data_IF_635724393270
#
_entry.id   IF_635724393270
#
_cell.length_a   1.000
_cell.length_b   1.000
_cell.length_c   1.000
_cell.angle_alpha   90.00
_cell.angle_beta   90.00
_cell.angle_gamma   90.00
#
_symmetry.space_group_name_H-M   'P 1'
#
loop_
_entity.id
_entity.type
_entity.pdbx_description
1 polymer ?
#
# COMPACT_ATOMS: atom_id res chain seq x y z
N UNK A 1 -11.99 29.98 -13.68
CA UNK A 1 -10.99 29.82 -13.85
C UNK A 1 -10.95 28.44 -13.12
N UNK A 2 -10.94 26.93 -13.91
CA UNK A 2 -11.87 25.98 -13.51
C UNK A 2 -11.04 24.84 -12.44
N UNK A 3 -11.17 25.04 -11.21
CA UNK A 3 -10.73 23.88 -10.14
C UNK A 3 -10.72 22.18 -11.25
N UNK A 4 -9.55 21.91 -11.95
CA UNK A 4 -9.78 20.62 -12.26
C UNK A 4 -9.36 19.77 -10.85
N UNK A 5 -10.74 19.54 -10.08
CA UNK A 5 -10.42 18.52 -9.21
C UNK A 5 -10.07 17.15 -9.28
N UNK A 6 -8.88 17.23 -9.53
CA UNK A 6 -8.56 15.20 -9.75
C UNK A 6 -9.68 14.89 -8.98
N UNK A 7 -10.49 13.83 -9.24
CA UNK A 7 -11.11 13.19 -8.64
C UNK A 7 -10.27 11.65 -7.85
N UNK A 8 -9.20 11.92 -7.03
CA UNK A 8 -8.80 10.88 -6.81
C UNK A 8 -9.34 9.88 -6.57
N UNK A 9 -8.39 8.79 -6.62
CA UNK A 9 -8.98 7.40 -6.03
C UNK A 9 -9.72 7.68 -4.18
N UNK A 10 -10.90 8.15 -4.12
CA UNK A 10 -11.26 7.62 -2.40
C UNK A 10 -11.24 6.92 -1.87
N UNK A 11 -9.83 5.77 -1.70
CA UNK A 11 -9.60 5.17 -0.60
C UNK A 11 -10.34 5.35 0.62
N UNK A 12 -11.33 4.60 1.46
CA UNK A 12 -11.76 5.09 2.83
C UNK A 12 -11.14 5.29 3.70
N UNK A 13 -11.11 6.08 4.54
CA UNK A 13 -10.47 5.98 6.04
C UNK A 13 -10.25 4.50 6.50
N UNK A 14 -9.32 4.04 7.71
CA UNK A 14 -9.18 3.12 8.17
C UNK A 14 -9.14 3.51 10.03
N UNK A 15 -10.53 3.22 10.28
CA UNK A 15 -11.06 3.80 11.55
C UNK A 15 -10.67 3.01 12.40
N UNK A 16 -10.07 1.35 12.26
CA UNK A 16 -9.89 0.15 13.11
C UNK A 16 -9.03 -0.70 12.36
N UNK A 17 -7.98 -1.35 12.98
CA UNK A 17 -7.17 -2.07 12.07
C UNK A 17 -8.32 -3.68 12.69
N UNK A 18 -7.84 -4.31 11.01
CA UNK A 18 -7.78 -5.61 10.75
C UNK A 18 -7.39 -6.16 9.83
N UNK A 19 -6.19 -6.78 10.36
CA UNK A 19 -4.69 -7.52 9.70
C UNK A 19 -5.27 -9.08 9.44
N UNK A 20 -6.47 -9.64 9.16
CA UNK A 20 -6.38 -10.38 8.27
C UNK A 20 -6.48 -10.18 7.07
N UNK A 21 -6.36 -11.12 6.21
CA UNK A 21 -6.38 -11.18 4.99
C UNK A 21 -7.22 -10.76 4.11
N UNK A 22 -8.23 -10.82 4.45
CA UNK A 22 -9.57 -10.53 4.03
C UNK A 22 -9.70 -9.15 4.76
N UNK A 23 -9.67 -8.55 5.69
CA UNK A 23 -9.69 -7.54 5.91
C UNK A 23 -8.90 -6.70 5.27
N UNK A 24 -7.53 -7.04 5.08
CA UNK A 24 -6.41 -5.54 4.47
C UNK A 24 -7.31 -5.76 2.91
N UNK A 25 -7.49 -6.74 2.15
CA UNK A 25 -7.89 -6.73 0.76
C UNK A 25 -9.55 -6.09 0.45
N UNK A 26 -10.13 -6.37 1.94
CA UNK A 26 -11.79 -5.92 1.27
C UNK A 26 -11.94 -4.51 2.14
N UNK A 27 -10.35 -3.74 2.53
CA UNK A 27 -10.22 -2.46 2.68
C UNK A 27 -9.79 -1.64 1.63
N UNK A 28 -8.80 -2.84 0.77
CA UNK A 28 -8.68 -1.84 -0.05
C UNK A 28 -9.86 -2.04 -1.73
N UNK A 29 -10.51 -2.60 -1.52
CA UNK A 29 -11.64 -3.10 -2.54
C UNK A 29 -12.71 -2.25 -1.90
N UNK A 30 -13.40 -1.43 -1.15
CA UNK A 30 -13.80 -0.48 -0.97
C UNK A 30 -13.65 0.72 -1.45
N UNK A 31 -12.01 1.00 -2.46
CA UNK A 31 -11.81 1.97 -3.04
C UNK A 31 -12.91 2.10 -4.26
N UNK A 32 -12.77 3.36 -4.74
CA UNK A 32 -13.00 4.01 -6.58
C UNK A 32 -12.38 2.82 -7.26
N UNK A 33 -11.48 2.46 -7.30
CA UNK A 33 -10.77 1.18 -8.50
C UNK A 33 -10.23 0.17 -7.60
N UNK A 34 -11.34 -0.18 -6.98
CA UNK A 34 -11.28 -1.71 -6.52
C UNK A 34 -10.83 -3.12 -7.19
N UNK A 35 -10.90 -3.32 -8.33
CA UNK A 35 -10.23 -4.56 -8.91
C UNK A 35 -8.96 -4.22 -9.10
N UNK A 36 -8.66 -3.19 -10.10
CA UNK A 36 -7.05 -3.11 -10.84
C UNK A 36 -6.40 -3.57 -9.16
N UNK A 37 -6.34 -2.47 -8.24
CA UNK A 37 -5.38 -2.25 -7.05
C UNK A 37 -5.17 -3.58 -6.21
N UNK A 38 -6.95 -3.92 -5.94
CA UNK A 38 -6.62 -5.47 -5.17
C UNK A 38 -5.98 -6.41 -5.63
N UNK A 39 -6.12 -6.64 -7.76
CA UNK A 39 -5.33 -7.35 -8.05
C UNK A 39 -3.75 -7.56 -8.22
N UNK A 40 -3.43 -6.10 -8.17
CA UNK A 40 -2.12 -5.38 -8.29
C UNK A 40 -1.13 -6.13 -6.84
N UNK A 41 -2.23 -5.87 -5.62
CA UNK A 41 -1.70 -6.24 -4.08
C UNK A 41 -1.60 -7.58 -4.20
N UNK A 42 -2.22 -8.32 -4.77
CA UNK A 42 -2.54 -9.61 -4.74
C UNK A 42 -1.30 -10.38 -5.58
N UNK A 43 -0.53 -9.73 -6.67
CA UNK A 43 -0.20 -9.93 -7.58
C UNK A 43 1.66 -10.10 -6.62
N UNK A 44 1.57 -8.49 -6.09
CA UNK A 44 2.50 -8.46 -5.27
C UNK A 44 2.85 -9.35 -3.76
N UNK A 45 1.65 -9.79 -3.46
CA UNK A 45 1.97 -10.44 -2.02
C UNK A 45 2.65 -11.97 -2.41
N UNK A 46 2.18 -12.86 -3.83
CA UNK A 46 2.57 -13.83 -4.39
C UNK A 46 3.85 -13.97 -4.98
N UNK A 47 4.87 -12.72 -5.23
CA UNK A 47 6.08 -12.23 -4.91
C UNK A 47 7.06 -11.84 -3.69
N UNK A 48 5.91 -11.77 -2.48
CA UNK A 48 6.88 -11.63 -1.49
C UNK A 48 6.99 -12.68 -0.43
N UNK A 49 7.63 -13.73 -1.30
CA UNK A 49 7.93 -15.55 -0.19
C UNK A 49 8.86 -15.01 0.36
N UNK A 50 9.54 -13.64 1.07
CA UNK A 50 10.21 -13.79 2.55
C UNK A 50 9.67 -13.54 3.41
N UNK A 51 8.26 -12.97 3.31
CA UNK A 51 7.64 -12.21 4.37
C UNK A 51 7.41 -13.78 5.49
N UNK A 52 6.97 -13.44 6.76
CA UNK A 52 6.71 -14.38 7.70
C UNK A 52 5.39 -14.56 7.41
N UNK A 53 4.20 -13.64 6.75
CA UNK A 53 2.88 -13.78 6.90
C UNK A 53 2.84 -14.29 5.30
N UNK A 54 3.67 -15.01 4.74
CA UNK A 54 3.42 -15.70 3.15
C UNK A 54 2.54 -16.73 3.08
N UNK A 55 1.56 -16.99 2.26
CA UNK A 55 0.89 -18.13 2.29
C UNK A 55 0.47 -18.78 3.97
N UNK A 56 -0.03 -17.79 4.77
CA UNK A 56 -0.23 -17.86 5.94
C UNK A 56 -1.48 -19.00 6.09
N UNK A 57 -2.21 -19.46 5.58
CA UNK A 57 -3.36 -20.37 5.51
C UNK A 57 -2.86 -21.60 5.62
N UNK A 58 -1.35 -21.47 4.92
CA UNK A 58 -1.31 -22.80 3.85
C UNK A 58 0.85 -23.63 4.76
N UNK A 59 0.73 -22.46 5.94
CA UNK A 59 1.53 -22.65 6.53
C UNK A 59 1.60 -23.25 7.27
N UNK A 60 3.00 -24.41 8.11
CA UNK A 60 2.55 -25.19 9.07
C UNK A 60 2.87 -24.40 10.76
N UNK A 61 2.84 -23.18 10.93
CA UNK A 61 3.23 -22.29 11.64
C UNK A 61 1.63 -20.92 11.36
N UNK A 62 0.82 -21.55 10.81
CA UNK A 62 -0.51 -20.91 10.43
C UNK A 62 -1.06 -20.03 11.61
N UNK A 63 -0.84 -20.20 13.42
CA UNK A 63 -1.27 -19.92 14.44
C UNK A 63 -0.07 -18.82 15.25
N UNK A 64 0.96 -19.17 14.97
CA UNK A 64 1.64 -18.43 15.17
C UNK A 64 1.85 -16.77 14.85
N UNK A 65 1.74 -17.22 13.11
CA UNK A 65 1.62 -16.43 11.90
C UNK A 65 0.11 -14.92 13.07
N UNK A 66 -0.83 -16.04 13.12
CA UNK A 66 -1.99 -15.27 13.54
C UNK A 66 -2.30 -14.12 14.64
N UNK A 67 -1.39 -15.15 15.69
CA UNK A 67 -1.05 -14.41 17.03
C UNK A 67 -0.33 -13.40 16.60
N UNK A 68 0.65 -13.26 15.82
CA UNK A 68 2.10 -12.28 15.55
C UNK A 68 0.90 -10.89 15.24
N UNK A 69 -0.30 -11.29 13.99
CA UNK A 69 -0.77 -10.43 13.19
C UNK A 69 -2.05 -9.63 14.61
N UNK A 70 -2.43 -10.25 15.63
CA UNK A 70 -3.01 -9.69 16.70
C UNK A 70 -2.09 -8.89 17.29
N UNK A 71 -1.14 -9.28 17.93
CA UNK A 71 0.03 -8.52 18.31
C UNK A 71 0.30 -7.61 18.07
N UNK A 72 0.52 -7.71 16.76
CA UNK A 72 1.00 -6.14 15.66
C UNK A 72 -0.05 -5.35 15.36
N UNK A 73 -1.16 -5.72 14.99
CA UNK A 73 -2.45 -4.98 15.29
C UNK A 73 -2.88 -3.98 16.96
N UNK A 74 -2.47 -4.60 17.81
CA UNK A 74 -2.90 -4.10 18.67
C UNK A 74 -1.30 -3.43 19.00
N UNK A 75 -0.23 -4.00 18.78
CA UNK A 75 1.12 -2.64 19.02
C UNK A 75 0.78 -1.16 17.99
N UNK A 76 0.74 -1.60 16.75
CA UNK A 76 0.32 -0.59 15.74
C UNK A 76 -0.87 0.53 16.62
N UNK A 77 -2.26 0.17 17.11
CA UNK A 77 -3.45 0.60 17.34
C UNK A 77 -2.30 1.67 18.26
N UNK A 78 -1.62 0.77 19.16
CA UNK A 78 -1.67 1.84 20.59
C UNK A 78 -0.31 2.54 20.40
N UNK A 79 0.10 2.68 19.24
CA UNK A 79 1.47 3.40 19.56
C UNK A 79 1.51 4.39 18.12
N UNK A 80 0.42 4.07 16.69
CA UNK A 80 0.45 4.84 15.90
C UNK A 80 0.76 6.24 15.67
N UNK A 81 0.02 7.00 17.15
CA UNK A 81 0.58 8.61 17.35
C UNK A 81 2.31 8.64 17.25
N UNK A 82 3.09 7.84 17.64
CA UNK A 82 4.51 7.74 18.41
C UNK A 82 5.45 7.20 17.13
N UNK A 83 4.67 6.14 16.36
CA UNK A 83 5.68 5.42 15.14
C UNK A 83 6.95 6.98 14.57
N UNK A 84 6.45 7.79 14.79
CA UNK A 84 7.41 8.94 13.47
C UNK A 84 8.61 9.18 14.60
N UNK A 85 8.55 8.69 15.95
CA UNK A 85 10.27 8.61 16.50
C UNK A 85 10.67 7.45 16.47
N UNK A 86 10.36 6.43 15.97
CA UNK A 86 11.22 5.26 15.21
C UNK A 86 10.89 4.81 13.93
N UNK A 87 10.96 5.92 12.96
CA UNK A 87 10.32 5.45 11.16
C UNK A 87 11.21 3.59 11.12
N UNK A 88 12.51 3.69 11.10
CA UNK A 88 13.50 3.19 10.45
C UNK A 88 12.73 1.39 11.53
N UNK A 89 12.73 1.35 12.30
CA UNK A 89 12.40 0.24 12.85
C UNK A 89 10.94 -0.33 12.19
N UNK A 90 10.37 0.75 12.33
CA UNK A 90 8.55 0.40 12.00
C UNK A 90 9.45 -0.59 10.80
N UNK A 91 9.64 0.65 9.72
CA UNK A 91 9.93 0.29 8.16
C UNK A 91 10.31 -0.89 8.39
N UNK A 92 11.18 -1.14 8.36
CA UNK A 92 12.40 -2.73 8.66
C UNK A 92 10.54 -3.71 9.34
N UNK A 93 10.11 -3.83 10.23
CA UNK A 93 8.80 -4.64 10.66
C UNK A 93 8.43 -4.39 9.22
N UNK A 94 7.90 -3.88 8.40
CA UNK A 94 6.61 -3.60 7.46
C UNK A 94 7.56 -4.41 6.38
N UNK A 95 9.00 -4.38 6.21
CA UNK A 95 9.35 -4.97 4.76
C UNK A 95 9.18 -6.15 5.27
N UNK A 96 9.28 -7.46 6.38
CA UNK A 96 8.67 -8.57 6.92
C UNK A 96 7.67 -9.14 6.66
N UNK A 97 6.58 -8.05 6.23
CA UNK A 97 4.87 -8.59 6.03
C UNK A 97 4.85 -8.18 4.63
N UNK A 98 4.00 -9.14 3.97
CA UNK A 98 3.02 -8.75 2.57
C UNK A 98 3.17 -7.72 2.37
N UNK A 99 2.92 -7.39 0.90
CA UNK A 99 3.11 -5.98 0.55
C UNK A 99 1.71 -5.35 0.61
N UNK A 100 0.43 -6.13 0.50
CA UNK A 100 -0.83 -6.16 0.66
C UNK A 100 -0.49 -5.44 2.98
N UNK A 101 -0.24 -6.32 3.89
CA UNK A 101 -0.45 -5.66 4.86
C UNK A 101 0.46 -4.46 5.39
N UNK A 102 1.55 -4.62 4.47
CA UNK A 102 2.76 -2.99 4.70
C UNK A 102 2.08 -2.12 3.97
N UNK A 103 1.47 -1.82 3.18
CA UNK A 103 0.64 -0.80 2.68
C UNK A 103 -0.38 -0.30 3.46
N UNK A 104 -1.27 -1.50 3.86
CA UNK A 104 -2.40 -1.25 5.13
C UNK A 104 -2.31 -0.35 6.05
N UNK A 105 -1.32 -1.64 6.95
CA UNK A 105 -0.16 -0.71 7.86
C UNK A 105 0.15 1.20 7.95
N UNK A 106 1.02 1.12 6.55
CA UNK A 106 1.84 2.37 6.51
C UNK A 106 0.78 3.43 6.38
N UNK A 107 -0.55 3.08 5.52
CA UNK A 107 -1.91 3.73 5.52
C UNK A 107 -2.08 4.63 7.29
N UNK A 108 -2.38 3.10 7.65
CA UNK A 108 -3.04 3.34 8.74
C UNK A 108 -2.35 4.33 9.75
N UNK A 109 -0.49 4.39 10.01
CA UNK A 109 0.04 4.93 10.47
C UNK A 109 -0.05 6.48 9.79
N UNK A 110 0.19 6.38 8.58
CA UNK A 110 0.22 8.15 8.04
C UNK A 110 -1.76 8.48 8.36
N UNK A 111 -2.47 7.93 8.46
CA UNK A 111 -4.02 8.79 9.10
C UNK A 111 -3.84 9.26 10.43
N UNK A 112 -2.99 8.20 11.16
CA UNK A 112 -3.00 9.01 12.49
C UNK A 112 -2.03 9.40 13.50
N UNK A 113 -0.92 9.34 12.38
CA UNK A 113 0.35 10.77 12.61
C UNK A 113 1.06 11.01 11.60
N UNK A 114 0.57 12.79 11.54
CA UNK A 114 0.81 13.92 10.68
C UNK A 114 2.29 13.75 10.69
N UNK A 115 2.77 13.48 11.63
CA UNK A 115 4.66 13.42 11.73
C UNK A 115 5.37 12.41 10.57
N UNK A 116 4.18 11.19 10.91
CA UNK A 116 5.16 9.66 10.64
C UNK A 116 5.80 10.02 8.89
N UNK A 117 4.99 10.55 7.93
CA UNK A 117 5.25 10.82 6.62
C UNK A 117 6.43 11.49 6.42
N UNK A 118 6.42 12.62 7.41
CA UNK A 118 7.91 13.45 7.54
C UNK A 118 9.04 13.26 8.08
N UNK A 119 9.14 11.85 9.02
CA UNK A 119 9.76 11.64 9.55
C UNK A 119 10.93 9.74 8.30
N UNK A 120 9.25 9.73 8.00
CA UNK A 120 9.86 8.82 6.69
C UNK A 120 10.71 8.71 5.46
N UNK A 121 10.47 9.71 4.94
CA UNK A 121 10.77 10.53 3.83
C UNK A 121 12.40 10.91 3.78
N UNK A 122 13.04 11.22 4.39
CA UNK A 122 14.79 11.66 4.94
C UNK A 122 15.28 10.28 4.68
N UNK A 123 14.65 9.27 5.37
CA UNK A 123 14.93 7.98 5.38
C UNK A 123 14.85 6.91 4.37
N UNK A 124 13.90 7.28 3.46
CA UNK A 124 14.04 6.52 2.06
C UNK A 124 14.73 7.17 0.95
N UNK A 125 15.25 8.89 1.38
CA UNK A 125 15.84 9.73 0.34
C UNK A 125 17.60 9.51 0.72
N UNK A 126 17.81 8.98 1.73
CA UNK A 126 19.38 8.34 2.17
C UNK A 126 19.97 6.71 0.73
N UNK A 127 21.18 6.76 1.16
CA UNK A 127 21.57 5.95 0.72
C UNK A 127 21.67 4.79 1.80
N UNK A 128 20.57 3.48 0.87
CA UNK A 128 19.93 2.02 1.81
C UNK A 128 20.80 0.69 1.08
N UNK A 129 22.02 1.30 0.25
CA UNK A 129 22.54 -0.07 -0.03
C UNK A 129 23.35 -1.16 1.23
N UNK A 130 23.00 -0.47 2.69
CA UNK A 130 23.49 -1.69 3.29
C UNK A 130 22.43 -1.91 4.25
N UNK A 131 21.01 -1.29 4.24
CA UNK A 131 19.75 -1.76 4.89
C UNK A 131 19.01 -2.57 3.96
N UNK A 132 18.65 -3.44 3.51
CA UNK A 132 18.62 -4.70 2.66
C UNK A 132 17.00 -4.33 2.78
N UNK A 133 16.42 -4.13 3.80
CA UNK A 133 14.76 -4.12 4.27
C UNK A 133 14.33 -2.99 3.79
N UNK A 134 14.69 -1.62 4.43
CA UNK A 134 14.53 -0.33 3.83
C UNK A 134 14.72 -0.45 1.94
N UNK A 135 15.63 -0.83 1.63
CA UNK A 135 15.39 -1.37 -0.23
C UNK A 135 14.12 -1.65 -0.20
N UNK A 136 13.93 -3.13 0.03
CA UNK A 136 12.85 -3.58 0.27
C UNK A 136 11.34 -2.95 -0.28
N UNK A 137 11.49 -2.66 1.29
CA UNK A 137 9.90 -1.47 1.58
C UNK A 137 10.00 0.25 0.53
N UNK A 138 10.94 0.53 0.76
CA UNK A 138 11.52 1.75 -0.54
C UNK A 138 10.99 1.40 -2.04
N UNK A 139 10.91 -0.24 -2.40
CA UNK A 139 11.02 -0.90 -3.82
C UNK A 139 9.54 -0.66 -3.79
N UNK A 140 9.10 -1.49 -2.84
CA UNK A 140 7.41 -1.93 -2.94
C UNK A 140 6.24 -0.75 -2.93
N UNK A 141 6.80 0.63 -2.05
CA UNK A 141 6.11 1.98 -2.03
C UNK A 141 6.57 2.52 -3.49
N UNK A 142 7.60 2.59 -4.20
CA UNK A 142 7.36 3.28 -5.22
C UNK A 142 6.94 2.20 -6.76
N UNK A 143 6.56 1.02 -6.33
CA UNK A 143 6.17 -0.06 -7.02
C UNK A 143 4.53 0.22 -7.26
N UNK A 144 3.98 0.69 -5.96
CA UNK A 144 2.55 1.05 -5.53
C UNK A 144 2.20 2.32 -6.28
N UNK A 145 3.07 3.08 -5.90
CA UNK A 145 3.17 4.50 -6.17
C UNK A 145 3.26 4.56 -7.76
N UNK A 146 3.58 3.63 -8.29
CA UNK A 146 3.68 3.82 -10.10
C UNK A 146 2.71 3.21 -10.73
N UNK A 147 2.01 1.82 -10.18
CA UNK A 147 0.73 1.16 -9.95
C UNK A 147 -0.25 2.11 -9.99
N UNK A 148 -0.06 2.20 -9.09
CA UNK A 148 -1.41 3.98 -8.96
C UNK A 148 -1.29 4.86 -10.23
N UNK A 149 -0.28 5.31 -10.35
CA UNK A 149 -0.01 6.52 -11.41
C UNK A 149 -0.19 6.02 -12.87
N UNK A 150 0.32 4.47 -13.00
CA UNK A 150 -0.07 3.95 -14.54
C UNK A 150 -1.53 3.80 -14.61
N UNK A 151 -2.26 3.03 -13.47
CA UNK A 151 -3.73 3.18 -13.31
C UNK A 151 -4.76 4.15 -13.52
N UNK A 152 -4.42 5.42 -13.49
CA UNK A 152 -4.99 6.87 -13.75
C UNK A 152 -4.64 7.25 -15.68
N UNK A 153 -3.33 6.98 -15.81
CA UNK A 153 -2.73 7.64 -17.04
C UNK A 153 -3.24 6.98 -17.93
N UNK A 154 -3.35 5.58 -17.88
CA UNK A 154 -3.84 4.37 -18.79
C UNK A 154 -4.99 3.87 -18.76
N UNK A 155 -6.02 4.61 -17.94
CA UNK A 155 -7.48 4.05 -17.65
C UNK A 155 -8.28 4.33 -18.97
N UNK A 156 -9.38 3.19 -19.00
CA UNK A 156 -9.75 2.60 -19.98
C UNK A 156 -11.14 3.71 -20.74
N UNK A 157 -10.96 4.57 -19.73
CA UNK A 157 -12.02 5.77 -19.61
C UNK A 157 -10.97 6.44 -20.81
N UNK A 158 -9.73 7.07 -20.22
CA UNK A 158 -9.03 7.86 -20.77
C UNK A 158 -8.92 7.69 -22.17
N UNK A 159 -8.60 6.04 -22.37
CA UNK A 159 -7.87 5.42 -23.54
C UNK A 159 -9.20 5.63 -24.24
N UNK A 160 -10.30 5.32 -24.20
CA UNK A 160 -11.54 5.87 -24.73
C UNK A 160 -11.55 7.44 -25.05
N UNK A 161 -11.52 8.22 -24.20
CA UNK A 161 -11.44 9.59 -24.89
C UNK A 161 -10.46 9.61 -25.85
N UNK A 162 -9.32 9.58 -26.23
CA UNK A 162 -8.19 9.68 -26.52
C UNK A 162 -8.35 9.47 -28.19
N UNK A 163 -9.64 7.71 -28.12
CA UNK A 163 -9.92 7.05 -29.58
C UNK A 163 -10.79 8.23 -29.90
N UNK A 164 -11.94 8.73 -29.53
CA UNK A 164 -12.97 9.35 -29.64
C UNK A 164 -12.40 10.60 -30.63
N UNK A 165 -11.24 11.29 -29.75
CA UNK A 165 -10.76 12.74 -30.28
C UNK A 165 -10.01 12.14 -32.12
N UNK A 166 -8.98 10.82 -31.54
CA UNK A 166 -8.72 10.71 -32.59
C UNK A 166 -9.44 10.13 -33.55
N UNK A 167 -10.20 9.20 -33.51
CA UNK A 167 -11.56 9.11 -34.79
C UNK A 167 -12.13 10.84 -35.07
N UNK A 168 -12.44 11.54 -34.43
CA UNK A 168 -12.82 12.68 -34.60
C UNK A 168 -12.52 13.40 -36.03
N UNK A 169 -10.78 13.35 -35.74
CA UNK A 169 -10.13 13.75 -36.81
C UNK A 169 -9.55 12.85 -38.06
N UNK A 170 -10.18 11.92 -37.94
CA UNK A 170 -9.87 11.09 -39.30
C UNK A 170 -11.26 11.16 -40.48
N UNK A 171 -12.19 12.04 -39.81
CA UNK A 171 -13.53 12.59 -40.46
C UNK A 171 -13.47 13.58 -41.35
N UNK A 172 -11.84 14.44 -41.51
CA UNK A 172 -11.66 15.42 -41.05
C UNK A 172 -11.09 15.49 -43.09
#
# INVERSE_FOLDING_TARGET
MDEYTTAGAHIPPIDSLDLTAHGVLGHFAKSSRNAQLVKFLVSMDRLDRWTVDFEEDASTHQFEIQLLMQELQSFVEAYARVLHQVPQAFAELLAHLTSSRCMYLTRYVAQHNDAFSGALAPLLAGDLSQLADLTVFRRRLDAFSKAHLLSEIFSAERLREISQIMESYADV
#
